data_IF_657378772978
#
_entry.id   IF_657378772978
#
_cell.length_a   1.000
_cell.length_b   1.000
_cell.length_c   1.000
_cell.angle_alpha   90.00
_cell.angle_beta   90.00
_cell.angle_gamma   90.00
#
_symmetry.space_group_name_H-M   'P 1'
#
loop_
_entity.id
_entity.type
_entity.pdbx_description
1 polymer ?
#
# COMPACT_ATOMS: atom_id res chain seq x y z
N UNK A 1 -49.80 32.08 -10.36
CA UNK A 1 -49.50 31.46 -8.85
C UNK A 1 -47.86 31.49 -8.86
N UNK A 2 -47.48 31.95 -8.14
CA UNK A 2 -46.09 31.40 -7.71
C UNK A 2 -45.89 30.80 -6.58
N UNK A 3 -44.69 29.91 -6.41
CA UNK A 3 -44.15 29.34 -5.35
C UNK A 3 -43.06 28.99 -6.13
N UNK A 4 -41.62 29.36 -5.79
CA UNK A 4 -40.67 29.59 -5.19
C UNK A 4 -39.80 28.29 -5.36
N UNK A 5 -38.90 28.08 -5.80
CA UNK A 5 -37.31 28.81 -5.60
C UNK A 5 -36.97 27.42 -5.11
N UNK A 6 -35.70 26.79 -6.21
CA UNK A 6 -34.63 25.86 -5.65
C UNK A 6 -33.44 26.32 -5.09
N UNK A 7 -33.44 26.83 -3.86
CA UNK A 7 -32.61 27.00 -3.18
C UNK A 7 -31.38 26.70 -4.08
N UNK A 8 -30.30 27.19 -4.27
CA UNK A 8 -29.29 26.96 -4.54
C UNK A 8 -28.02 26.41 -3.31
N UNK A 9 -27.50 24.97 -3.53
CA UNK A 9 -26.70 24.76 -2.32
C UNK A 9 -25.29 25.45 -2.83
N UNK A 10 -24.96 26.34 -2.88
CA UNK A 10 -23.62 26.61 -2.87
C UNK A 10 -22.53 26.18 -2.15
N UNK A 11 -22.45 24.89 -2.83
CA UNK A 11 -21.23 23.95 -2.01
C UNK A 11 -19.89 25.12 -2.54
N UNK A 12 -19.72 26.07 -1.55
CA UNK A 12 -18.33 26.16 -0.95
C UNK A 12 -17.42 25.27 -0.05
N UNK A 13 -17.36 24.46 -1.18
CA UNK A 13 -16.63 23.12 -0.37
C UNK A 13 -14.66 22.85 0.44
N UNK A 14 -14.69 24.64 1.08
CA UNK A 14 -13.80 24.23 2.26
C UNK A 14 -14.13 23.55 3.61
N UNK A 15 -13.64 22.68 3.78
CA UNK A 15 -13.43 21.54 4.54
C UNK A 15 -13.29 22.54 6.03
N UNK A 16 -13.80 22.59 7.11
CA UNK A 16 -13.27 23.33 7.95
C UNK A 16 -12.82 22.86 8.99
N UNK A 17 -12.97 21.17 8.73
CA UNK A 17 -11.71 20.44 9.89
C UNK A 17 -10.28 20.91 10.00
N UNK A 18 -9.90 20.93 11.13
CA UNK A 18 -8.98 21.15 11.45
C UNK A 18 -7.51 19.86 10.73
N UNK A 19 -7.16 20.09 10.19
CA UNK A 19 -6.53 19.60 9.10
C UNK A 19 -4.86 18.77 9.80
N UNK A 20 -4.06 17.94 10.44
CA UNK A 20 -3.74 17.05 11.39
C UNK A 20 -3.19 16.06 10.76
N UNK A 21 -2.06 15.09 11.11
CA UNK A 21 -0.95 14.81 10.43
C UNK A 21 -1.12 13.32 11.02
N UNK A 22 -1.22 12.92 12.51
CA UNK A 22 -1.01 11.79 12.86
C UNK A 22 -2.09 12.13 14.29
N UNK A 23 -2.99 11.04 14.07
CA UNK A 23 -3.99 10.71 15.38
C UNK A 23 -3.92 10.73 16.91
N UNK A 24 -2.32 10.26 16.84
CA UNK A 24 -1.63 9.49 18.21
C UNK A 24 -1.81 11.53 19.33
N UNK A 25 -1.79 12.66 17.71
CA UNK A 25 -1.43 14.20 18.78
C UNK A 25 -2.53 14.06 19.75
N UNK A 26 -3.70 13.92 18.83
CA UNK A 26 -5.05 14.37 19.20
C UNK A 26 -5.15 13.68 20.25
N UNK A 27 -5.08 11.89 20.09
CA UNK A 27 -5.62 11.11 21.72
C UNK A 27 -4.79 11.85 22.80
N UNK A 28 -3.45 11.99 22.63
CA UNK A 28 -2.43 12.38 23.84
C UNK A 28 -3.16 13.90 24.22
N UNK A 29 -3.54 14.62 23.63
CA UNK A 29 -4.40 15.59 24.04
C UNK A 29 -5.49 15.58 24.57
N UNK A 30 -6.28 14.88 24.14
CA UNK A 30 -7.74 14.36 24.57
C UNK A 30 -7.74 14.15 25.53
N UNK A 31 -6.91 12.84 26.10
CA UNK A 31 -6.06 12.52 27.56
C UNK A 31 -6.28 13.92 28.47
N UNK A 32 -5.34 14.62 28.13
CA UNK A 32 -5.06 15.78 29.24
C UNK A 32 -6.35 16.39 29.40
N UNK A 33 -6.68 16.75 28.13
CA UNK A 33 -8.28 17.70 28.74
C UNK A 33 -9.05 16.53 29.27
N UNK A 34 -9.41 15.50 29.08
CA UNK A 34 -10.16 14.60 29.84
C UNK A 34 -10.11 14.45 31.52
N UNK A 35 -9.16 14.57 31.95
CA UNK A 35 -8.24 15.16 33.61
C UNK A 35 -8.58 15.83 34.07
N UNK A 36 -8.77 17.14 32.86
CA UNK A 36 -9.29 18.46 33.79
C UNK A 36 -10.82 18.42 33.47
N UNK A 37 -11.52 17.34 32.70
CA UNK A 37 -12.56 17.81 32.83
C UNK A 37 -13.58 17.07 33.60
N UNK A 38 -12.88 15.69 34.50
CA UNK A 38 -13.50 14.73 35.32
C UNK A 38 -13.05 15.79 36.66
N UNK A 39 -12.47 16.63 36.59
CA UNK A 39 -12.28 18.07 37.98
C UNK A 39 -13.25 18.94 37.99
N UNK A 40 -13.73 19.09 37.03
CA UNK A 40 -14.46 20.64 37.17
C UNK A 40 -16.10 20.16 37.36
N UNK A 41 -16.62 19.04 38.07
CA UNK A 41 -17.46 18.95 39.07
C UNK A 41 -17.02 18.48 40.47
N UNK A 42 -15.83 18.72 40.64
CA UNK A 42 -15.34 18.27 42.34
C UNK A 42 -15.85 19.28 43.44
N UNK A 43 -16.00 20.57 42.94
CA UNK A 43 -16.38 21.81 43.44
C UNK A 43 -18.08 21.74 43.58
N UNK A 44 -18.65 20.79 43.42
CA UNK A 44 -20.31 20.86 43.41
C UNK A 44 -20.92 20.27 44.34
N UNK A 45 -21.41 20.67 45.42
CA UNK A 45 -21.33 19.92 46.48
C UNK A 45 -23.21 19.80 46.53
N UNK A 46 -24.01 20.46 45.54
CA UNK A 46 -25.66 20.74 45.84
C UNK A 46 -25.75 19.34 44.63
N UNK A 47 -24.94 18.77 44.14
CA UNK A 47 -25.43 17.29 42.73
C UNK A 47 -25.14 16.11 43.35
N UNK A 48 -25.91 14.90 43.25
CA UNK A 48 -25.64 13.76 43.87
C UNK A 48 -24.69 12.87 43.14
N UNK A 49 -23.81 12.23 43.75
CA UNK A 49 -22.76 11.60 42.99
C UNK A 49 -23.22 10.94 42.25
N UNK A 50 -24.23 9.89 41.90
CA UNK A 50 -24.63 9.20 40.73
C UNK A 50 -24.85 10.00 39.51
N UNK A 51 -25.44 11.36 39.79
CA UNK A 51 -26.09 12.35 38.55
C UNK A 51 -24.75 13.39 38.25
N UNK A 52 -24.27 13.38 39.25
CA UNK A 52 -22.56 14.18 39.04
C UNK A 52 -21.87 13.01 37.97
N UNK A 53 -21.49 11.54 38.35
CA UNK A 53 -21.18 11.04 37.42
C UNK A 53 -21.98 10.73 35.51
N UNK A 54 -22.76 10.93 35.95
CA UNK A 54 -23.44 10.91 34.59
C UNK A 54 -23.51 11.93 33.70
N UNK A 55 -23.60 12.83 34.41
CA UNK A 55 -23.43 13.97 33.62
C UNK A 55 -21.86 14.15 33.05
N UNK A 56 -21.18 13.81 33.80
CA UNK A 56 -19.39 13.70 33.60
C UNK A 56 -19.05 12.73 32.40
N UNK A 57 -19.88 11.35 32.28
CA UNK A 57 -19.33 10.65 31.36
C UNK A 57 -20.46 10.66 30.12
N UNK A 58 -21.54 11.90 30.07
CA UNK A 58 -22.21 12.37 29.11
C UNK A 58 -21.41 13.30 27.82
N UNK A 59 -20.37 14.62 29.09
CA UNK A 59 -19.66 15.65 29.21
C UNK A 59 -18.42 14.96 28.13
N UNK A 60 -17.98 13.92 28.97
CA UNK A 60 -16.84 13.61 28.17
C UNK A 60 -16.97 13.07 26.49
N UNK A 61 -18.01 11.84 26.59
CA UNK A 61 -18.66 11.36 25.32
C UNK A 61 -18.66 12.57 24.84
N UNK A 62 -19.42 13.63 24.52
CA UNK A 62 -19.74 14.36 23.61
C UNK A 62 -18.41 15.47 23.56
N UNK A 63 -17.92 15.79 24.17
CA UNK A 63 -16.36 16.37 23.90
C UNK A 63 -15.41 15.47 23.12
N UNK A 64 -15.06 14.36 23.56
CA UNK A 64 -14.26 13.22 22.34
C UNK A 64 -15.21 13.12 20.93
N UNK A 65 -16.50 13.48 20.78
CA UNK A 65 -17.49 12.85 19.89
C UNK A 65 -17.01 14.69 19.11
N UNK A 66 -16.95 15.48 19.91
CA UNK A 66 -16.84 16.91 18.82
C UNK A 66 -15.61 16.74 18.30
N UNK A 67 -14.31 16.73 19.61
CA UNK A 67 -13.21 16.89 19.01
C UNK A 67 -13.27 16.37 17.33
N UNK A 68 -13.03 14.55 17.37
CA UNK A 68 -13.18 13.50 16.09
C UNK A 68 -13.96 13.80 15.52
N UNK A 69 -14.85 14.59 15.10
CA UNK A 69 -15.92 15.23 14.17
C UNK A 69 -15.04 16.58 13.39
N UNK A 70 -14.61 17.22 14.31
CA UNK A 70 -13.73 18.24 13.77
C UNK A 70 -12.43 18.30 13.23
N UNK A 71 -12.06 17.13 13.21
CA UNK A 71 -10.34 17.05 13.09
C UNK A 71 -10.74 16.24 11.55
N UNK A 72 -9.37 16.29 10.69
CA UNK A 72 -8.96 15.44 9.56
C UNK A 72 -7.65 15.13 9.70
N UNK A 73 -7.50 13.79 9.52
CA UNK A 73 -5.82 13.00 9.83
C UNK A 73 -5.30 12.75 8.03
N UNK A 74 -4.44 13.57 7.65
CA UNK A 74 -4.06 13.45 6.35
C UNK A 74 -5.33 13.64 5.63
N UNK A 75 -6.48 14.06 5.63
CA UNK A 75 -7.16 14.46 4.39
C UNK A 75 -8.38 13.54 4.72
N UNK A 76 -8.21 12.31 5.22
CA UNK A 76 -9.39 11.39 6.14
C UNK A 76 -10.09 11.84 7.02
N UNK A 77 -11.15 11.23 7.48
CA UNK A 77 -12.29 11.30 8.59
C UNK A 77 -11.57 10.49 9.84
N UNK A 78 -12.22 11.06 11.15
CA UNK A 78 -11.31 9.91 11.98
C UNK A 78 -11.41 8.93 11.87
N UNK A 79 -12.89 8.68 11.79
CA UNK A 79 -12.87 6.88 11.22
C UNK A 79 -12.02 5.87 10.32
N UNK A 80 -11.88 6.64 9.15
CA UNK A 80 -11.11 6.50 8.03
C UNK A 80 -9.64 6.29 7.88
N UNK A 81 -9.40 7.29 8.86
CA UNK A 81 -7.74 7.52 9.14
C UNK A 81 -7.16 5.90 10.09
N UNK A 82 -6.04 5.66 9.39
CA UNK A 82 -5.72 4.58 9.86
C UNK A 82 -5.10 5.30 11.43
N UNK A 83 -5.37 4.02 12.37
CA UNK A 83 -4.45 4.02 13.57
C UNK A 83 -3.57 3.48 13.86
N UNK A 84 -1.99 4.16 13.84
CA UNK A 84 -0.97 3.87 14.50
C UNK A 84 -0.70 2.58 14.74
N UNK A 85 -1.42 2.39 16.11
CA UNK A 85 -1.74 0.76 16.95
C UNK A 85 -1.54 -0.38 16.04
N UNK A 86 -2.42 -0.30 14.88
CA UNK A 86 -2.88 -1.13 14.17
C UNK A 86 -1.13 -2.01 13.11
N UNK A 87 -0.78 -1.28 12.98
CA UNK A 87 0.44 -1.36 11.70
C UNK A 87 1.42 -2.45 12.65
N UNK A 88 1.85 -2.35 13.86
CA UNK A 88 3.25 -3.16 14.59
C UNK A 88 2.42 -4.21 14.56
N UNK A 89 1.55 -4.82 14.53
CA UNK A 89 1.08 -6.63 13.90
C UNK A 89 1.83 -6.77 12.46
N UNK A 90 0.90 -5.87 11.66
CA UNK A 90 1.20 -6.34 10.74
C UNK A 90 2.70 -6.07 9.92
N UNK A 91 3.73 -5.19 10.64
CA UNK A 91 4.95 -4.93 10.66
C UNK A 91 5.60 -6.12 10.43
N UNK A 92 5.32 -6.74 11.87
CA UNK A 92 5.97 -8.44 11.79
C UNK A 92 5.90 -9.64 10.57
N UNK A 93 4.74 -9.33 10.27
CA UNK A 93 3.80 -10.43 8.98
C UNK A 93 4.80 -9.62 7.58
N UNK A 94 5.22 -8.77 7.80
CA UNK A 94 5.58 -7.90 6.84
C UNK A 94 7.47 -8.55 6.56
N UNK A 95 8.05 -8.10 7.60
CA UNK A 95 9.30 -8.60 8.06
C UNK A 95 9.26 -10.15 8.11
N UNK A 96 9.08 -10.99 7.96
CA UNK A 96 9.07 -12.32 7.76
C UNK A 96 8.84 -12.72 6.41
N UNK A 97 8.01 -11.61 5.87
CA UNK A 97 7.46 -11.76 4.24
C UNK A 97 8.50 -11.37 3.29
N UNK A 98 9.51 -10.22 3.80
CA UNK A 98 10.85 -9.99 3.30
C UNK A 98 11.93 -10.72 3.06
N UNK A 99 11.86 -11.50 4.68
CA UNK A 99 13.00 -12.61 4.53
C UNK A 99 13.25 -13.55 4.02
N UNK A 100 12.12 -13.79 3.63
CA UNK A 100 11.72 -15.01 3.12
C UNK A 100 11.83 -14.53 1.45
N UNK A 101 11.50 -13.47 0.87
CA UNK A 101 11.46 -13.30 -0.42
C UNK A 101 13.46 -12.45 -0.55
N UNK A 102 13.86 -12.49 0.48
CA UNK A 102 15.24 -11.70 0.22
C UNK A 102 16.00 -13.62 0.30
N UNK A 103 15.72 -14.33 0.80
CA UNK A 103 16.43 -15.59 0.99
C UNK A 103 15.89 -16.22 -0.66
N UNK A 104 15.07 -16.26 -0.89
CA UNK A 104 14.46 -17.10 -2.51
C UNK A 104 15.40 -16.09 -3.61
N UNK A 105 15.12 -14.70 -3.21
CA UNK A 105 16.34 -13.91 -3.98
C UNK A 105 17.26 -14.36 -4.04
N UNK A 106 18.13 -14.18 -3.21
CA UNK A 106 19.37 -14.77 -3.20
C UNK A 106 19.73 -15.61 -3.53
N UNK A 107 18.91 -17.19 -3.50
CA UNK A 107 18.85 -18.60 -3.74
C UNK A 107 18.86 -18.45 -5.28
N UNK A 108 18.04 -17.77 -5.51
CA UNK A 108 17.88 -17.53 -7.39
C UNK A 108 19.06 -16.95 -7.95
N UNK A 109 19.49 -15.93 -7.88
CA UNK A 109 20.54 -15.50 -8.48
C UNK A 109 21.90 -16.13 -8.42
N UNK A 110 22.00 -16.60 -7.16
CA UNK A 110 23.15 -17.43 -6.69
C UNK A 110 23.17 -18.97 -7.92
N UNK A 111 21.60 -19.73 -7.99
CA UNK A 111 21.44 -20.69 -8.48
C UNK A 111 21.07 -21.21 -9.51
N UNK A 112 20.50 -20.42 -10.41
CA UNK A 112 19.82 -20.10 -11.65
C UNK A 112 20.50 -20.19 -12.76
N UNK A 113 21.44 -18.99 -12.72
CA UNK A 113 22.59 -19.11 -13.84
C UNK A 113 23.73 -20.39 -13.80
N UNK A 114 23.94 -20.92 -13.01
CA UNK A 114 24.61 -21.99 -13.27
C UNK A 114 23.49 -23.46 -13.70
N UNK A 115 22.59 -23.19 -13.10
CA UNK A 115 21.59 -24.22 -13.77
C UNK A 115 20.96 -23.62 -15.24
N UNK A 116 20.61 -22.51 -15.88
CA UNK A 116 20.42 -22.01 -17.13
C UNK A 116 22.13 -22.03 -18.20
N UNK A 117 23.43 -22.01 -17.50
CA UNK A 117 24.24 -21.96 -18.63
C UNK A 117 24.36 -23.26 -19.18
N UNK A 118 24.33 -24.47 -18.55
CA UNK A 118 24.65 -25.56 -19.17
C UNK A 118 23.68 -25.84 -20.60
N UNK A 119 22.37 -25.35 -20.08
CA UNK A 119 21.26 -25.65 -21.46
C UNK A 119 21.62 -24.60 -22.48
N UNK A 120 22.04 -23.29 -22.04
CA UNK A 120 22.18 -22.16 -23.10
C UNK A 120 23.09 -22.67 -24.18
N UNK A 121 23.98 -23.04 -23.52
CA UNK A 121 25.70 -23.81 -24.03
C UNK A 121 25.20 -24.65 -24.57
N UNK A 122 24.99 -25.63 -24.42
CA UNK A 122 24.26 -27.09 -25.07
C UNK A 122 23.08 -26.48 -26.29
N UNK A 123 22.58 -25.24 -26.58
CA UNK A 123 21.56 -25.26 -27.14
C UNK A 123 22.36 -24.68 -28.17
N UNK A 124 22.75 -23.99 -28.22
CA UNK A 124 23.85 -22.95 -28.74
C UNK A 124 24.97 -23.57 -29.94
N UNK A 125 25.51 -25.15 -29.10
CA UNK A 125 26.76 -26.06 -29.67
C UNK A 125 25.36 -26.52 -30.84
N UNK A 126 24.30 -26.73 -30.13
CA UNK A 126 23.43 -27.83 -31.52
C UNK A 126 23.30 -26.78 -32.54
N UNK A 127 22.63 -25.47 -32.36
CA UNK A 127 22.39 -25.00 -33.21
C UNK A 127 24.06 -24.62 -34.53
N UNK A 128 24.78 -24.72 -33.69
CA UNK A 128 26.22 -24.65 -34.79
C UNK A 128 26.55 -25.78 -35.71
N UNK A 129 26.10 -26.87 -34.95
CA UNK A 129 26.58 -28.05 -35.72
C UNK A 129 25.28 -28.44 -36.74
N UNK A 130 23.79 -28.06 -36.54
CA UNK A 130 23.13 -27.47 -37.65
C UNK A 130 23.21 -26.65 -38.58
N UNK A 131 23.85 -25.72 -38.54
CA UNK A 131 24.54 -24.58 -39.04
C UNK A 131 25.39 -25.45 -40.38
N UNK A 132 26.54 -26.32 -39.72
CA UNK A 132 27.67 -26.95 -40.58
C UNK A 132 26.85 -27.79 -41.73
N UNK A 133 25.72 -28.12 -41.06
CA UNK A 133 25.14 -29.33 -42.08
C UNK A 133 24.69 -28.96 -43.13
N UNK A 134 23.51 -27.85 -43.05
CA UNK A 134 22.85 -26.77 -43.93
C UNK A 134 24.78 -25.91 -44.87
N UNK A 135 25.66 -25.69 -44.40
CA UNK A 135 26.25 -24.91 -45.48
C UNK A 135 27.09 -26.08 -46.51
N UNK A 136 27.22 -27.50 -46.19
CA UNK A 136 27.48 -28.96 -46.82
C UNK A 136 26.46 -28.90 -48.23
N UNK A 137 25.48 -28.33 -47.92
CA UNK A 137 24.14 -29.09 -48.81
C UNK A 137 24.41 -28.13 -50.19
N UNK A 138 24.65 -26.68 -50.00
CA UNK A 138 25.08 -25.82 -50.84
C UNK A 138 26.34 -26.16 -51.64
N UNK A 139 27.04 -26.58 -51.93
CA UNK A 139 28.25 -26.94 -52.62
C UNK A 139 27.56 -27.74 -54.06
N UNK A 140 27.52 -27.16 -55.12
CA UNK A 140 26.46 -27.89 -56.63
C UNK A 140 28.05 -28.05 -57.09
N UNK A 141 27.85 -29.63 -57.38
CA UNK A 141 28.53 -30.81 -58.08
C UNK A 141 28.64 -29.98 -59.28
N UNK A 142 29.75 -29.70 -59.65
CA UNK A 142 30.29 -29.16 -61.05
C UNK A 142 30.37 -30.54 -62.40
N UNK A 143 29.42 -30.23 -62.81
CA UNK A 143 29.79 -31.49 -63.86
C UNK A 143 30.34 -30.62 -64.80
N UNK A 144 31.34 -31.82 -65.11
CA UNK A 144 32.33 -31.58 -66.03
C UNK A 144 31.66 -31.17 -67.42
N UNK A 145 32.39 -30.78 -68.38
CA UNK A 145 31.11 -30.84 -69.82
C UNK A 145 31.93 -31.88 -70.68
N UNK A 146 30.93 -32.45 -70.96
CA UNK A 146 30.84 -33.33 -71.39
C UNK A 146 31.44 -33.09 -73.19
N UNK A 147 32.34 -33.80 -73.19
CA UNK A 147 33.42 -33.27 -74.92
C UNK A 147 32.72 -34.05 -75.68
N UNK A 148 31.01 -33.67 -76.25
CA UNK A 148 30.38 -34.48 -77.27
C UNK A 148 31.66 -34.29 -78.82
N UNK A 149 32.67 -34.56 -79.11
CA UNK A 149 33.16 -35.09 -80.63
C UNK A 149 31.99 -36.07 -81.26
N UNK A 150 31.75 -34.98 -82.41
CA UNK A 150 30.95 -35.15 -83.64
C UNK A 150 32.12 -35.58 -84.30
N UNK A 151 31.80 -37.37 -84.88
CA UNK A 151 32.70 -37.56 -85.90
C UNK A 151 31.96 -37.68 -87.11
#
# INVERSE_FOLDING_TARGET
MARNSGVGEMETGEDYRVKLKSKKIVLDQLEKYRELIKKLLDGQSTITEEVKQQILQDLLWDFDRGVQESVLINGESWEDAPNERDDEADCKTLDDLLDENILETTLKRRNYPKKILPYVVRSLKAERELMKIWTLVDTPLELAPQVFNRV
#
